data_IF_803196204421
#
_entry.id   IF_803196204421
#
_cell.length_a   1.000
_cell.length_b   1.000
_cell.length_c   1.000
_cell.angle_alpha   90.00
_cell.angle_beta   90.00
_cell.angle_gamma   90.00
#
_symmetry.space_group_name_H-M   'P 1'
#
loop_
_entity.id
_entity.type
_entity.pdbx_description
1 polymer ?
#
# COMPACT_ATOMS: atom_id res chain seq x y z
N UNK A 1 -4.89 25.91 -16.62
CA UNK A 1 -5.43 24.60 -16.24
C UNK A 1 -4.25 24.10 -14.44
N UNK A 2 -5.00 24.19 -13.39
CA UNK A 2 -4.13 24.14 -12.12
C UNK A 2 -3.86 22.59 -12.58
N UNK A 3 -2.47 22.30 -11.69
CA UNK A 3 -1.90 20.84 -11.93
C UNK A 3 -2.81 19.87 -11.13
N UNK A 4 -3.78 18.72 -11.14
CA UNK A 4 -4.12 17.74 -10.40
C UNK A 4 -2.98 17.12 -9.91
N UNK A 5 -3.20 17.14 -8.45
CA UNK A 5 -2.34 16.49 -7.36
C UNK A 5 -3.25 15.20 -6.36
N UNK A 6 -2.80 13.94 -6.53
CA UNK A 6 -3.19 13.29 -6.09
C UNK A 6 -2.44 12.22 -5.00
N UNK A 7 -2.68 12.15 -3.92
CA UNK A 7 -2.33 11.36 -2.73
C UNK A 7 -3.00 10.15 -1.92
N UNK A 8 -2.06 8.86 -1.56
CA UNK A 8 -2.64 8.10 -1.19
C UNK A 8 -1.26 7.36 0.20
N UNK A 9 -1.86 6.59 0.54
CA UNK A 9 -1.23 5.89 1.44
C UNK A 9 -0.89 4.34 1.16
N UNK A 10 0.03 3.76 1.06
CA UNK A 10 0.18 2.22 -0.11
C UNK A 10 1.11 1.98 0.76
N UNK A 11 0.97 -0.15 0.77
CA UNK A 11 1.95 -0.66 1.05
C UNK A 11 2.65 -1.45 0.01
N UNK A 12 4.07 -0.97 -0.65
CA UNK A 12 4.34 -1.27 -1.44
C UNK A 12 5.16 -2.83 -1.18
N UNK A 13 5.13 -3.83 -2.18
CA UNK A 13 5.16 -4.78 -1.84
C UNK A 13 7.06 -4.89 -1.63
N UNK A 14 7.45 -5.80 -1.05
CA UNK A 14 8.90 -5.57 -0.58
C UNK A 14 9.94 -6.79 -1.34
N UNK A 15 10.86 -6.47 -1.58
CA UNK A 15 11.75 -7.36 -1.88
C UNK A 15 11.78 -8.89 -1.05
N UNK A 16 12.11 -10.12 -1.33
CA UNK A 16 11.99 -10.47 -2.86
C UNK A 16 10.67 -10.73 -3.92
N UNK A 17 9.38 -10.69 -3.12
CA UNK A 17 8.35 -10.85 -3.83
C UNK A 17 7.90 -10.10 -4.92
N UNK A 18 8.43 -8.30 -4.90
CA UNK A 18 8.28 -7.76 -5.66
C UNK A 18 8.69 -7.90 -7.29
N UNK A 19 9.56 -8.53 -7.42
CA UNK A 19 10.06 -9.22 -8.82
C UNK A 19 9.41 -10.13 -9.75
N UNK A 20 8.68 -11.01 -8.72
CA UNK A 20 7.54 -11.80 -9.52
C UNK A 20 6.40 -11.05 -9.94
N UNK A 21 6.30 -9.88 -9.04
CA UNK A 21 4.95 -9.26 -9.30
C UNK A 21 5.18 -8.21 -10.36
N UNK A 22 6.02 -7.42 -10.72
CA UNK A 22 6.58 -6.84 -11.52
C UNK A 22 6.90 -7.42 -12.48
N UNK A 23 7.24 -8.78 -12.74
CA UNK A 23 7.23 -9.31 -13.86
C UNK A 23 5.75 -9.48 -14.65
N UNK A 24 5.17 -9.98 -13.66
CA UNK A 24 3.37 -9.91 -13.43
C UNK A 24 2.74 -9.06 -14.32
N UNK A 25 3.04 -7.69 -13.88
CA UNK A 25 2.48 -6.41 -14.42
C UNK A 25 3.41 -5.87 -15.60
N UNK A 26 4.48 -6.30 -16.02
CA UNK A 26 4.91 -5.83 -17.32
C UNK A 26 4.14 -6.69 -18.37
N UNK A 27 3.98 -8.02 -18.06
CA UNK A 27 2.77 -8.76 -19.06
C UNK A 27 1.72 -8.02 -19.21
N UNK A 28 0.83 -8.48 -18.01
CA UNK A 28 -0.23 -7.45 -18.08
C UNK A 28 -1.10 -5.86 -18.18
N UNK A 29 0.10 -5.23 -18.02
CA UNK A 29 0.16 -3.62 -17.80
C UNK A 29 1.19 -3.06 -17.64
N UNK A 30 1.96 -2.90 -18.82
CA UNK A 30 3.26 -2.13 -18.84
C UNK A 30 2.91 -1.03 -18.33
N UNK A 31 1.91 -0.14 -18.91
CA UNK A 31 1.74 1.27 -18.84
C UNK A 31 1.69 1.65 -16.76
N UNK A 32 0.81 0.93 -16.39
CA UNK A 32 0.61 0.98 -14.83
C UNK A 32 1.65 0.81 -14.50
N UNK A 33 2.64 -0.54 -14.46
CA UNK A 33 4.00 -0.77 -14.18
C UNK A 33 5.00 0.49 -13.96
N UNK A 34 4.93 0.91 -14.70
CA UNK A 34 5.71 2.17 -15.15
C UNK A 34 5.13 3.96 -13.90
N UNK A 35 3.49 3.77 -13.67
CA UNK A 35 3.28 4.69 -13.30
C UNK A 35 3.68 4.56 -11.63
N UNK A 36 3.51 3.88 -11.33
CA UNK A 36 3.83 2.93 -10.05
C UNK A 36 3.95 1.89 -9.47
N UNK A 37 5.21 1.63 -8.58
CA UNK A 37 5.10 -0.22 -8.05
C UNK A 37 3.84 -1.37 -8.36
N UNK A 38 4.48 -2.16 -7.57
CA UNK A 38 3.29 -3.13 -7.13
C UNK A 38 2.92 -2.85 -5.42
N UNK A 39 1.56 -2.67 -5.16
CA UNK A 39 0.90 -2.09 -4.16
C UNK A 39 -0.41 -2.65 -3.19
N UNK A 40 -0.35 -2.41 -2.34
CA UNK A 40 -1.91 -2.66 -1.86
C UNK A 40 -2.04 -0.90 -1.42
N UNK A 41 -3.84 -0.56 -2.34
CA UNK A 41 -3.61 0.69 -1.50
C UNK A 41 -4.16 0.46 -0.08
N UNK A 42 -3.83 1.44 0.77
CA UNK A 42 -4.52 1.12 2.21
C UNK A 42 -5.27 2.32 2.51
N UNK A 43 -5.10 3.56 2.11
CA UNK A 43 -5.80 4.39 2.22
C UNK A 43 -6.04 5.34 0.62
N UNK A 44 -7.19 5.85 0.43
CA UNK A 44 -7.58 6.17 -0.45
C UNK A 44 -7.16 8.05 -0.03
N UNK A 45 -7.47 8.82 -1.56
CA UNK A 45 -7.35 10.04 -1.51
C UNK A 45 -8.54 11.17 -1.06
N UNK A 46 -9.71 10.67 -1.34
CA UNK A 46 -10.74 10.95 -0.41
C UNK A 46 -11.05 10.76 0.74
N UNK A 47 -10.32 9.58 1.15
CA UNK A 47 -10.29 9.43 2.94
C UNK A 47 -9.17 10.47 3.30
N UNK A 48 -8.04 10.27 2.71
CA UNK A 48 -7.62 11.08 3.62
C UNK A 48 -7.20 12.77 3.41
N UNK A 49 -8.44 13.31 2.75
CA UNK A 49 -8.82 14.65 2.64
C UNK A 49 -9.16 15.26 4.13
N UNK A 50 -9.90 14.22 4.77
CA UNK A 50 -10.53 14.94 6.36
C UNK A 50 -9.17 14.60 7.22
N UNK A 51 -8.10 14.30 6.99
CA UNK A 51 -7.09 14.19 8.23
C UNK A 51 -5.51 14.78 7.03
N UNK A 52 -5.22 15.70 8.50
CA UNK A 52 -3.78 16.91 8.06
C UNK A 52 -2.46 15.89 7.23
N UNK A 53 -1.72 15.99 6.55
CA UNK A 53 -0.93 15.08 6.20
C UNK A 53 0.34 15.51 7.30
N UNK A 54 0.52 16.48 7.94
CA UNK A 54 1.14 16.75 8.89
C UNK A 54 0.99 15.61 10.25
N UNK A 55 0.21 15.36 10.32
CA UNK A 55 -1.16 14.60 11.72
C UNK A 55 -0.58 12.71 11.21
N UNK A 56 -0.44 12.75 9.95
CA UNK A 56 0.20 11.18 9.72
C UNK A 56 1.70 10.99 10.38
N UNK A 57 2.63 11.72 10.64
CA UNK A 57 3.56 11.11 11.12
C UNK A 57 3.56 10.87 12.95
N UNK A 58 2.23 11.91 13.62
CA UNK A 58 2.46 11.79 14.69
C UNK A 58 1.10 10.58 15.22
N UNK A 59 0.30 10.18 13.85
CA UNK A 59 -0.49 9.19 13.86
C UNK A 59 0.51 7.70 14.21
N UNK A 60 0.97 8.04 13.35
CA UNK A 60 2.21 6.06 12.62
C UNK A 60 3.18 6.66 13.97
N UNK A 61 3.91 7.38 14.96
CA UNK A 61 4.80 7.48 16.13
C UNK A 61 4.06 7.15 17.29
N UNK A 62 2.84 7.08 17.57
CA UNK A 62 2.33 7.41 19.16
C UNK A 62 1.67 5.87 18.59
N UNK A 63 1.59 4.75 17.89
CA UNK A 63 0.73 3.54 17.96
C UNK A 63 1.69 2.81 17.11
N UNK A 64 2.17 1.63 18.02
CA UNK A 64 2.57 0.42 17.76
C UNK A 64 1.59 -0.56 16.00
N UNK A 65 1.61 -0.14 15.29
CA UNK A 65 1.25 -0.66 14.19
C UNK A 65 2.62 -1.54 13.91
N UNK A 66 1.92 -2.64 14.05
CA UNK A 66 2.85 -4.29 13.81
C UNK A 66 2.74 -4.47 12.19
N UNK A 67 3.66 -5.08 11.74
CA UNK A 67 4.22 -5.54 10.65
C UNK A 67 3.10 -5.89 10.36
N UNK A 68 2.37 -6.37 8.82
CA UNK A 68 0.89 -6.45 8.35
C UNK A 68 1.48 -7.80 7.19
N UNK A 69 1.11 -8.56 7.42
CA UNK A 69 1.25 -9.92 6.52
C UNK A 69 -0.41 -10.36 5.69
N UNK A 70 -0.24 -10.22 4.63
CA UNK A 70 -1.74 -10.57 3.63
C UNK A 70 -1.37 -11.71 2.98
N UNK A 71 -2.30 -12.90 2.52
CA UNK A 71 -2.06 -13.95 1.85
C UNK A 71 -3.16 -13.40 0.63
N UNK A 72 -2.77 -13.86 -0.70
CA UNK A 72 -3.31 -13.55 -1.57
C UNK A 72 -3.64 -14.18 -2.58
N UNK A 73 -4.78 -14.66 -3.37
CA UNK A 73 -5.25 -15.26 -4.22
C UNK A 73 -5.21 -15.17 -5.53
N UNK A 74 -5.49 -15.88 -6.12
CA UNK A 74 -5.06 -15.69 -7.85
C UNK A 74 -6.06 -14.86 -8.39
N UNK A 75 -5.51 -14.40 -9.79
CA UNK A 75 -6.06 -13.37 -10.48
C UNK A 75 -8.00 -13.55 -10.71
N UNK A 76 -8.28 -12.40 -9.96
CA UNK A 76 -9.83 -12.25 -10.33
C UNK A 76 -9.77 -10.76 -11.23
N UNK A 77 -11.05 -11.20 -12.03
CA UNK A 77 -11.48 -10.04 -12.74
C UNK A 77 -12.32 -8.81 -12.12
N UNK A 78 -12.06 -7.90 -12.34
CA UNK A 78 -12.63 -6.36 -12.01
C UNK A 78 -13.98 -6.62 -12.85
N UNK A 79 -15.01 -5.67 -12.08
CA UNK A 79 -16.44 -6.09 -12.82
C UNK A 79 -15.86 -4.37 -14.02
N UNK A 80 -16.41 -5.67 -15.15
CA UNK A 80 -15.83 -5.19 -16.50
C UNK A 80 -14.04 -5.18 -17.37
N UNK A 81 -13.46 -4.43 -16.72
CA UNK A 81 -12.21 -4.42 -16.97
C UNK A 81 -11.22 -4.52 -15.57
N UNK A 82 -9.91 -4.88 -16.14
CA UNK A 82 -8.85 -5.22 -15.04
C UNK A 82 -9.25 -6.30 -14.61
N UNK A 83 -7.48 -6.95 -13.47
CA UNK A 83 -7.44 -7.67 -13.55
C UNK A 83 -6.80 -7.59 -11.92
N UNK A 84 -6.77 -8.41 -10.76
CA UNK A 84 -6.51 -8.11 -9.18
C UNK A 84 -6.07 -9.48 -8.87
N UNK A 85 -5.16 -9.31 -7.82
CA UNK A 85 -5.03 -10.31 -6.77
C UNK A 85 -5.73 -10.28 -5.32
N UNK A 86 -6.86 -10.98 -5.31
CA UNK A 86 -7.32 -10.54 -3.73
C UNK A 86 -6.88 -10.94 -2.54
N UNK A 87 -7.10 -9.78 -1.77
CA UNK A 87 -6.66 -10.55 -0.29
C UNK A 87 -7.52 -11.84 0.28
N UNK A 88 -7.10 -13.32 0.76
CA UNK A 88 -7.71 -14.09 0.99
C UNK A 88 -7.72 -14.22 2.78
N UNK A 89 -6.33 -14.00 3.27
CA UNK A 89 -6.37 -14.02 4.97
C UNK A 89 -5.36 -12.77 5.28
N UNK A 90 -5.66 -12.05 6.06
CA UNK A 90 -5.21 -10.90 6.80
C UNK A 90 -5.83 -9.79 6.81
N UNK A 91 -7.46 -9.73 6.06
CA UNK A 91 -7.50 -8.70 6.08
C UNK A 91 -8.00 -7.66 7.42
N UNK A 92 -8.66 -8.67 8.30
CA UNK A 92 -8.71 -7.77 9.69
C UNK A 92 -7.66 -7.18 9.90
N UNK A 93 -6.80 -7.14 10.46
CA UNK A 93 -5.62 -6.66 10.34
C UNK A 93 -5.19 -5.35 9.59
N UNK A 94 -5.91 -5.66 8.52
CA UNK A 94 -5.61 -4.34 7.45
C UNK A 94 -6.96 -3.66 7.65
N UNK A 95 -7.44 -3.76 8.27
CA UNK A 95 -8.85 -3.29 8.25
C UNK A 95 -8.45 -2.36 9.61
N UNK A 96 -7.99 -3.23 10.97
CA UNK A 96 -7.60 -2.72 11.80
C UNK A 96 -6.57 -1.25 11.84
N UNK A 97 -5.55 -1.89 11.01
CA UNK A 97 -4.70 -0.78 10.81
C UNK A 97 -5.54 0.75 10.11
N UNK A 98 -6.40 0.69 9.18
CA UNK A 98 -7.16 1.57 8.83
C UNK A 98 -7.93 2.34 9.84
N UNK A 99 -8.84 1.39 10.57
CA UNK A 99 -9.34 1.99 11.94
C UNK A 99 -8.90 3.09 12.74
N UNK A 100 -7.24 2.88 12.75
CA UNK A 100 -6.37 3.50 13.96
C UNK A 100 -5.96 4.31 12.56
N UNK A 101 -5.57 4.63 11.85
CA UNK A 101 -5.67 5.77 11.06
C UNK A 101 -6.70 6.61 10.47
N UNK A 102 -7.58 6.06 10.17
CA UNK A 102 -8.97 7.02 9.64
C UNK A 102 -10.00 7.32 10.83
N UNK A 103 -9.65 6.87 12.00
CA UNK A 103 -11.30 6.49 12.85
C UNK A 103 -12.22 6.46 12.30
N UNK A 104 -13.27 7.29 12.63
CA UNK A 104 -14.37 7.12 11.62
C UNK A 104 -14.94 7.29 10.72
N UNK A 105 -13.21 7.77 9.63
CA UNK A 105 -13.79 8.47 8.58
C UNK A 105 -13.43 6.93 7.67
N UNK A 106 -13.12 5.94 8.40
CA UNK A 106 -12.97 4.48 7.81
C UNK A 106 -14.46 3.69 7.42
N UNK A 107 -15.14 4.76 7.46
CA UNK A 107 -16.87 4.06 7.12
C UNK A 107 -17.07 3.02 6.31
N UNK A 108 -15.63 2.79 5.16
CA UNK A 108 -15.97 2.20 4.08
C UNK A 108 -15.07 0.96 4.14
N UNK A 109 -15.17 -0.36 4.12
CA UNK A 109 -14.57 -0.92 4.29
C UNK A 109 -13.74 -0.89 2.79
N UNK A 110 -12.50 -0.95 3.34
CA UNK A 110 -12.10 -1.43 0.86
C UNK A 110 -10.99 -2.86 1.27
N UNK A 111 -11.36 -3.22 0.13
CA UNK A 111 -10.67 -5.48 0.06
C UNK A 111 -9.52 -4.54 -0.56
N UNK A 112 -8.73 -5.09 0.51
CA UNK A 112 -6.68 -4.90 0.20
C UNK A 112 -7.00 -6.47 -1.23
N UNK A 113 -6.16 -5.74 -2.17
CA UNK A 113 -5.63 -6.48 -3.01
C UNK A 113 -4.56 -5.83 -4.14
N UNK A 114 -3.91 -6.69 -5.13
CA UNK A 114 -2.93 -6.26 -5.75
C UNK A 114 -3.68 -6.19 -7.58
N UNK A 115 -2.91 -4.81 -7.98
CA UNK A 115 -4.34 -4.58 -9.54
C UNK A 115 -2.59 -5.18 -9.95
N UNK A 116 -2.90 -6.30 -10.72
CA UNK A 116 -2.48 -6.57 -11.87
C UNK A 116 -2.22 -5.93 -13.47
N UNK A 117 -3.54 -5.66 -13.71
CA UNK A 117 -4.40 -4.84 -14.97
C UNK A 117 -5.19 -3.63 -14.25
N UNK A 118 -5.25 -2.15 -14.20
CA UNK A 118 -5.53 -1.07 -13.87
C UNK A 118 -7.24 -1.29 -14.47
N UNK A 119 -8.02 -1.16 -14.26
CA UNK A 119 -9.62 -1.33 -14.59
C UNK A 119 -9.54 0.58 -15.28
N UNK A 120 -9.04 1.34 -15.35
CA UNK A 120 -9.30 2.50 -15.94
C UNK A 120 -8.27 2.08 -17.42
N UNK A 121 -7.28 1.08 -17.57
CA UNK A 121 -6.95 1.03 -18.87
C UNK A 121 -7.55 -0.61 -19.71
N UNK A 122 -8.46 -0.45 -19.81
CA UNK A 122 -9.58 -1.54 -20.66
C UNK A 122 -8.44 -2.16 -21.97
N UNK A 123 -7.32 -1.50 -22.36
CA UNK A 123 -6.83 -1.98 -23.39
C UNK A 123 -5.30 -2.83 -22.99
N UNK A 124 -5.25 -3.16 -21.56
CA UNK A 124 -4.41 -3.31 -20.78
C UNK A 124 -4.00 -5.09 -21.19
N UNK A 125 -3.20 -5.51 -21.84
CA UNK A 125 -2.96 -6.97 -22.02
C UNK A 125 -3.45 -8.23 -21.70
N UNK A 126 -3.66 -7.74 -19.69
CA UNK A 126 -3.77 -8.80 -19.20
C UNK A 126 -5.47 -9.15 -18.66
N UNK A 127 -6.27 -7.81 -19.68
CA UNK A 127 -7.34 -8.34 -19.44
C UNK A 127 -7.81 -9.07 -20.60
N UNK A 128 -7.36 -9.90 -21.60
CA UNK A 128 -7.26 -10.90 -22.63
C UNK A 128 -6.23 -12.40 -22.13
N UNK A 129 -5.42 -12.03 -21.33
CA UNK A 129 -4.86 -13.01 -20.56
C UNK A 129 -5.39 -14.03 -19.80
N UNK A 130 -5.25 -15.41 -20.11
CA UNK A 130 -5.63 -16.62 -19.01
C UNK A 130 -4.92 -16.38 -17.87
N UNK A 131 -5.36 -17.02 -16.72
CA UNK A 131 -4.89 -16.81 -15.06
C UNK A 131 -3.83 -17.62 -15.00
N UNK A 132 -3.23 -18.58 -16.22
CA UNK A 132 -2.20 -19.79 -16.11
C UNK A 132 -0.98 -18.95 -15.87
N UNK A 133 -1.15 -17.86 -15.50
CA UNK A 133 0.88 -17.32 -15.38
C UNK A 133 1.03 -17.18 -13.67
N UNK A 134 -0.09 -17.56 -12.47
CA UNK A 134 -0.04 -16.86 -11.23
C UNK A 134 0.09 -18.12 -10.53
N UNK A 135 0.89 -18.18 -9.55
CA UNK A 135 0.97 -20.02 -8.19
C UNK A 135 -0.12 -19.86 -7.68
N UNK A 136 -0.71 -21.22 -8.19
CA UNK A 136 -1.98 -21.73 -7.69
C UNK A 136 -2.15 -21.87 -5.61
N UNK A 137 -0.57 -21.61 -5.12
CA UNK A 137 -0.93 -22.03 -4.02
C UNK A 137 -0.83 -20.43 -3.32
N UNK A 138 -1.02 -19.24 -3.95
CA UNK A 138 -1.08 -18.22 -3.42
C UNK A 138 0.37 -17.38 -2.95
N UNK A 139 -0.07 -15.80 -2.69
CA UNK A 139 1.72 -15.59 -2.44
C UNK A 139 0.97 -14.77 -1.12
N UNK A 140 1.70 -14.94 0.11
CA UNK A 140 1.94 -14.54 0.92
C UNK A 140 3.24 -13.37 1.15
N UNK A 141 3.01 -12.21 1.87
CA UNK A 141 3.66 -10.94 1.50
C UNK A 141 3.42 -10.20 3.46
N UNK A 142 4.73 -9.58 3.58
CA UNK A 142 4.63 -9.24 4.84
C UNK A 142 5.13 -7.90 4.70
N UNK A 143 4.36 -6.58 4.55
CA UNK A 143 4.54 -5.47 4.87
C UNK A 143 5.16 -4.55 6.02
N UNK A 144 6.54 -4.26 5.94
CA UNK A 144 7.11 -3.49 6.98
C UNK A 144 7.02 -1.55 7.02
N UNK A 145 6.57 -1.54 6.22
CA UNK A 145 6.20 -0.09 6.21
C UNK A 145 4.74 0.40 5.14
N UNK A 146 4.82 1.15 5.66
CA UNK A 146 3.55 2.39 4.72
C UNK A 146 3.87 4.02 4.10
N UNK A 147 3.93 3.80 2.75
CA UNK A 147 4.02 5.19 2.10
C UNK A 147 3.12 5.94 2.13
N UNK A 148 3.17 7.30 2.34
CA UNK A 148 2.54 8.24 1.17
C UNK A 148 2.92 8.67 0.05
N UNK A 149 2.43 8.57 -0.49
CA UNK A 149 2.62 8.97 -1.91
C UNK A 149 1.60 9.65 -2.77
N UNK A 150 2.63 10.66 -4.27
CA UNK A 150 1.74 11.44 -4.69
C UNK A 150 2.36 11.65 -6.27
N UNK A 151 0.94 11.60 -7.01
CA UNK A 151 1.21 11.69 -8.50
C UNK A 151 0.45 13.45 -8.79
N UNK A 152 1.73 13.64 -9.26
CA UNK A 152 1.06 15.30 -10.08
C UNK A 152 0.84 14.81 -11.64
N UNK A 153 -0.17 15.27 -12.06
CA UNK A 153 -0.89 15.02 -13.27
C UNK A 153 -0.76 13.90 -13.80
N UNK A 154 -0.14 13.02 -14.88
CA UNK A 154 0.09 11.72 -15.19
C UNK A 154 1.42 11.29 -15.11
N UNK A 155 2.34 11.97 -14.36
CA UNK A 155 3.80 11.69 -13.94
C UNK A 155 3.58 10.22 -13.02
N UNK A 156 4.63 9.70 -12.74
CA UNK A 156 4.81 8.34 -12.27
C UNK A 156 4.63 9.04 -10.63
N UNK A 157 4.09 7.63 -9.88
CA UNK A 157 4.03 8.12 -8.24
C UNK A 157 5.43 8.39 -7.73
N UNK A 158 4.94 9.37 -6.53
CA UNK A 158 6.46 9.50 -5.68
C UNK A 158 6.22 8.73 -4.85
N UNK A 159 7.10 9.01 -3.62
CA UNK A 159 7.26 8.54 -2.59
C UNK A 159 7.37 9.89 -1.61
N UNK A 160 6.46 10.31 -0.87
CA UNK A 160 6.53 11.57 -0.01
C UNK A 160 7.29 11.78 1.25
N UNK A 161 6.20 10.34 2.07
CA UNK A 161 7.38 10.10 2.81
C UNK A 161 6.92 8.05 3.11
N UNK A 162 8.37 7.69 4.55
CA UNK A 162 7.73 6.30 4.85
C UNK A 162 7.55 6.37 5.91
N UNK A 163 6.28 5.47 6.60
CA UNK A 163 6.70 4.92 7.94
C UNK A 163 6.75 3.51 8.51
N UNK A 164 7.66 3.55 9.37
CA UNK A 164 7.91 1.59 9.55
C UNK A 164 6.83 1.44 10.49
N UNK A 165 6.22 0.31 9.91
CA UNK A 165 5.75 -0.74 10.98
C UNK A 165 6.48 -1.70 11.57
N UNK A 166 6.42 -1.64 13.15
CA UNK A 166 6.90 -2.60 13.64
C UNK A 166 6.71 -3.18 14.49
N UNK A 167 7.04 -4.52 15.17
CA UNK A 167 6.67 -5.00 17.13
C UNK A 167 7.01 -4.43 17.92
N UNK A 168 6.49 -3.83 18.94
CA UNK A 168 7.06 -3.13 19.88
C UNK A 168 7.48 -3.90 20.74
N UNK A 169 8.24 -5.25 20.51
CA UNK A 169 8.78 -6.09 21.23
C UNK A 169 9.86 -6.17 20.14
N UNK A 170 10.07 -5.79 19.34
CA UNK A 170 11.48 -5.79 18.26
C UNK A 170 12.68 -4.95 18.99
N UNK A 171 13.38 -5.94 19.85
CA UNK A 171 14.77 -5.38 20.59
C UNK A 171 15.76 -4.40 19.53
N UNK A 172 15.53 -4.68 18.64
CA UNK A 172 16.11 -3.48 17.69
C UNK A 172 15.44 -2.10 17.67
N UNK A 173 14.12 -2.55 17.91
CA UNK A 173 13.41 -0.90 17.65
C UNK A 173 13.77 0.34 18.59
N UNK A 174 13.91 1.40 19.15
CA UNK A 174 14.55 1.90 19.85
C UNK A 174 13.35 2.31 20.68
N UNK A 175 13.41 1.70 22.43
CA UNK A 175 12.43 2.06 23.74
C UNK A 175 12.40 3.74 23.39
N UNK A 176 10.85 4.17 23.63
CA UNK A 176 10.49 5.56 23.85
C UNK A 176 11.63 6.01 24.54
N UNK A 177 11.86 5.86 25.79
CA UNK A 177 12.83 6.43 26.59
C UNK A 177 14.52 6.36 26.42
N UNK A 178 14.51 6.39 24.61
CA UNK A 178 15.50 6.51 23.82
C UNK A 178 15.62 7.50 23.12
N UNK A 179 14.62 7.69 22.81
CA UNK A 179 14.31 8.26 21.32
C UNK A 179 14.02 10.16 22.91
N UNK A 180 13.81 10.08 23.57
CA UNK A 180 14.02 11.54 24.96
C UNK A 180 15.09 11.54 25.29
N UNK A 181 16.17 10.97 24.82
CA UNK A 181 17.64 11.79 25.52
C UNK A 181 18.55 12.11 24.63
N UNK A 182 18.09 12.28 23.25
CA UNK A 182 18.85 12.62 22.16
C UNK A 182 18.43 14.08 22.26
N UNK A 183 18.05 15.08 22.77
CA UNK A 183 17.97 16.57 22.71
C UNK A 183 19.27 17.25 23.08
N UNK A 184 19.95 17.93 22.86
CA UNK A 184 21.09 18.54 23.03
C UNK A 184 20.34 19.65 23.77
N UNK A 185 21.44 19.52 24.74
CA UNK A 185 21.90 20.22 26.05
C UNK A 185 21.78 21.91 25.66
N UNK A 186 21.23 22.79 25.61
CA UNK A 186 21.57 24.28 25.09
C UNK A 186 22.42 24.77 25.96
N UNK A 187 23.61 25.35 26.01
CA UNK A 187 24.47 26.04 26.57
C UNK A 187 24.67 27.25 25.95
#
# INVERSE_FOLDING_TARGET
GGLMRRVQLSLYVPSPDDALLEAMRELFDPLQRRLIPAHVTLCREDELAGIGLADLGTAFAGRAARPLTLRFGGPEAFQGHGVLLPCVEGAHDFQALRGQLLGEAASRRLAPHITLAHPRNPRAPGNRMSNAAVPSEGLTITFRSVRLIEQVDSAPWRTLQEFSLHDPWDPRCPTRAEADSSSPAQR
#
